data_IF_819426959851
#
_entry.id   IF_819426959851
#
_cell.length_a   1.000
_cell.length_b   1.000
_cell.length_c   1.000
_cell.angle_alpha   90.00
_cell.angle_beta   90.00
_cell.angle_gamma   90.00
#
_symmetry.space_group_name_H-M   'P 1'
#
loop_
_entity.id
_entity.type
_entity.pdbx_description
1 polymer ?
#
# COMPACT_ATOMS: atom_id res chain seq x y z
N UNK A 1 -8.68 36.86 -4.97
CA UNK A 1 -9.19 36.29 -6.15
C UNK A 1 -9.46 34.54 -5.65
N UNK A 2 -10.59 33.96 -5.58
CA UNK A 2 -10.77 32.19 -5.48
C UNK A 2 -11.71 32.21 -6.60
N UNK A 3 -10.97 31.13 -6.21
CA UNK A 3 -11.70 30.15 -7.86
C UNK A 3 -11.74 28.71 -7.72
N UNK A 4 -12.71 28.10 -7.53
CA UNK A 4 -12.87 27.07 -7.49
C UNK A 4 -12.87 26.16 -9.28
N UNK A 5 -12.02 25.22 -8.38
CA UNK A 5 -11.70 24.17 -9.82
C UNK A 5 -12.22 22.63 -9.40
N UNK A 6 -12.83 22.06 -11.08
CA UNK A 6 -12.99 20.38 -10.97
C UNK A 6 -12.04 20.15 -11.26
N UNK A 7 -10.88 18.98 -10.26
CA UNK A 7 -9.92 18.53 -10.65
C UNK A 7 -9.98 17.36 -12.15
N UNK A 8 -11.18 16.30 -12.14
CA UNK A 8 -11.10 15.83 -12.84
C UNK A 8 -11.32 16.40 -14.43
N UNK A 9 -12.20 17.48 -14.66
CA UNK A 9 -12.39 18.47 -15.67
C UNK A 9 -11.33 19.18 -15.90
N UNK A 10 -9.89 19.84 -14.91
CA UNK A 10 -9.27 20.07 -15.09
C UNK A 10 -7.96 19.53 -15.70
N UNK A 11 -8.22 17.94 -15.71
CA UNK A 11 -7.21 17.51 -16.42
C UNK A 11 -7.18 16.49 -17.68
N UNK A 12 -8.42 16.41 -17.72
CA UNK A 12 -9.29 15.30 -18.75
C UNK A 12 -10.06 16.18 -19.84
N UNK A 13 -10.50 17.40 -19.37
CA UNK A 13 -10.79 18.64 -20.16
C UNK A 13 -10.75 18.27 -22.00
N UNK A 14 -11.24 18.44 -22.57
CA UNK A 14 -11.13 18.77 -24.20
C UNK A 14 -11.02 20.21 -24.34
N UNK A 15 -9.48 20.75 -24.39
CA UNK A 15 -9.52 22.16 -24.48
C UNK A 15 -9.85 22.55 -25.34
N UNK A 16 -10.78 22.94 -26.56
CA UNK A 16 -11.51 23.09 -27.48
C UNK A 16 -12.91 23.57 -26.74
N UNK A 17 -13.45 23.16 -25.52
CA UNK A 17 -14.92 22.97 -25.46
C UNK A 17 -15.33 24.43 -24.29
N UNK A 18 -16.00 25.69 -24.47
CA UNK A 18 -15.60 26.96 -23.98
C UNK A 18 -16.19 26.79 -22.29
N UNK A 19 -16.24 25.33 -22.00
CA UNK A 19 -16.09 25.61 -20.37
C UNK A 19 -14.58 25.26 -19.26
N UNK A 20 -13.64 25.15 -20.62
CA UNK A 20 -12.23 25.31 -20.41
C UNK A 20 -11.31 26.11 -19.84
N UNK A 21 -11.94 27.41 -20.06
CA UNK A 21 -11.79 28.76 -19.77
C UNK A 21 -12.50 29.62 -18.93
N UNK A 22 -13.77 28.63 -18.31
CA UNK A 22 -14.39 29.26 -16.87
C UNK A 22 -13.86 28.79 -15.94
N UNK A 23 -13.54 30.22 -15.19
CA UNK A 23 -12.88 30.38 -13.56
C UNK A 23 -14.80 29.66 -13.17
N UNK A 24 -14.45 28.29 -13.03
CA UNK A 24 -16.23 27.22 -12.62
C UNK A 24 -16.63 28.64 -11.97
N UNK A 25 -16.05 29.30 -10.83
CA UNK A 25 -16.86 29.82 -9.78
C UNK A 25 -16.48 31.28 -9.74
N UNK A 26 -16.81 32.44 -10.23
CA UNK A 26 -16.81 33.77 -9.23
C UNK A 26 -18.11 34.33 -8.67
N UNK A 27 -19.05 33.66 -8.95
CA UNK A 27 -20.25 34.59 -8.07
C UNK A 27 -20.57 33.01 -6.94
N UNK A 28 -20.29 33.71 -5.72
CA UNK A 28 -20.33 32.14 -4.11
C UNK A 28 -22.09 32.55 -4.09
N UNK A 29 -22.88 33.50 -4.95
CA UNK A 29 -24.31 33.16 -4.20
C UNK A 29 -24.92 32.47 -4.74
N UNK A 30 -24.81 31.61 -5.81
CA UNK A 30 -24.88 30.37 -6.63
C UNK A 30 -24.34 28.98 -6.71
N UNK A 31 -23.09 29.29 -6.01
CA UNK A 31 -22.10 28.35 -6.13
C UNK A 31 -22.94 26.71 -6.27
N UNK A 32 -23.38 26.62 -5.06
CA UNK A 32 -24.59 25.47 -4.93
C UNK A 32 -24.73 24.73 -6.87
N UNK A 33 -25.79 25.40 -6.96
CA UNK A 33 -26.79 25.21 -7.70
C UNK A 33 -25.83 24.75 -9.40
N UNK A 34 -24.53 25.74 -9.79
CA UNK A 34 -23.45 25.52 -10.53
C UNK A 34 -23.18 24.69 -10.16
N UNK A 35 -22.98 24.59 -9.05
CA UNK A 35 -21.52 22.91 -9.21
C UNK A 35 -22.34 21.79 -9.25
N UNK A 36 -23.43 21.84 -8.72
CA UNK A 36 -24.54 20.34 -9.03
C UNK A 36 -25.10 20.30 -10.39
N UNK A 37 -25.07 21.11 -11.34
CA UNK A 37 -25.40 21.81 -12.77
C UNK A 37 -23.66 20.93 -13.37
N UNK A 38 -22.65 21.45 -12.61
CA UNK A 38 -21.64 21.01 -13.55
C UNK A 38 -21.44 19.39 -13.28
N UNK A 39 -21.50 19.34 -11.88
CA UNK A 39 -21.29 17.67 -11.57
C UNK A 39 -22.60 16.78 -12.07
N UNK A 40 -23.44 17.18 -12.60
CA UNK A 40 -24.55 16.25 -13.42
C UNK A 40 -24.21 16.17 -14.78
N UNK A 41 -23.38 17.10 -15.33
CA UNK A 41 -22.90 17.32 -17.50
C UNK A 41 -22.34 15.92 -17.44
N UNK A 42 -22.99 15.77 -18.90
CA UNK A 42 -21.89 14.47 -19.29
C UNK A 42 -20.61 14.74 -19.31
N UNK A 43 -20.01 16.03 -19.66
CA UNK A 43 -18.83 16.28 -19.39
C UNK A 43 -17.87 15.86 -18.60
N UNK A 44 -18.29 16.12 -17.13
CA UNK A 44 -17.67 16.21 -16.01
C UNK A 44 -17.91 14.67 -15.81
N UNK A 45 -18.99 13.75 -15.83
CA UNK A 45 -18.99 12.51 -16.00
C UNK A 45 -18.32 11.74 -16.62
N UNK A 46 -17.85 12.38 -18.24
CA UNK A 46 -16.46 12.11 -19.18
C UNK A 46 -15.47 11.98 -18.49
N UNK A 47 -15.30 13.26 -17.76
CA UNK A 47 -13.96 13.33 -17.58
C UNK A 47 -13.35 12.82 -16.50
N UNK A 48 -14.31 12.47 -15.12
CA UNK A 48 -14.32 11.57 -13.90
C UNK A 48 -14.20 10.17 -14.47
N UNK A 49 -14.86 9.60 -15.22
CA UNK A 49 -14.51 8.67 -16.18
C UNK A 49 -12.95 8.20 -16.45
N UNK A 50 -12.39 8.94 -17.10
CA UNK A 50 -11.37 8.80 -17.59
C UNK A 50 -10.38 8.99 -16.46
N UNK A 51 -10.56 9.94 -15.45
CA UNK A 51 -9.62 9.87 -14.36
C UNK A 51 -9.93 8.81 -12.92
N UNK A 52 -10.94 7.97 -13.68
CA UNK A 52 -11.30 7.03 -12.59
C UNK A 52 -10.54 5.31 -13.40
N UNK A 53 -10.52 5.52 -14.67
CA UNK A 53 -9.85 4.81 -15.82
C UNK A 53 -8.24 4.71 -15.46
N UNK A 54 -7.52 6.05 -15.29
CA UNK A 54 -6.18 6.34 -14.90
C UNK A 54 -6.10 5.82 -13.89
N UNK A 55 -6.55 6.17 -12.58
CA UNK A 55 -6.49 5.46 -11.27
C UNK A 55 -5.88 4.24 -10.94
N UNK A 56 -7.01 3.79 -11.70
CA UNK A 56 -6.89 2.24 -12.20
C UNK A 56 -6.29 1.71 -12.57
N UNK A 57 -5.44 2.17 -13.71
CA UNK A 57 -4.57 1.85 -14.41
C UNK A 57 -3.18 2.26 -13.95
N UNK A 58 -2.72 3.13 -13.24
CA UNK A 58 -1.66 3.05 -12.53
C UNK A 58 -1.77 2.48 -11.07
N UNK A 59 -2.89 1.67 -10.55
CA UNK A 59 -2.90 0.74 -9.53
C UNK A 59 -2.14 -0.43 -10.22
N UNK A 60 -2.98 -0.78 -11.45
CA UNK A 60 -2.55 -2.31 -12.34
C UNK A 60 -1.49 -2.14 -12.69
N UNK A 61 -0.84 -1.17 -13.97
CA UNK A 61 0.23 -1.02 -14.44
C UNK A 61 1.46 0.51 -14.34
N UNK A 62 1.28 0.61 -13.27
CA UNK A 62 2.23 1.55 -12.81
C UNK A 62 3.52 1.21 -13.14
N UNK A 63 4.39 2.26 -12.92
CA UNK A 63 5.81 2.06 -13.25
C UNK A 63 6.29 1.22 -12.33
N UNK A 64 5.51 1.43 -10.99
CA UNK A 64 6.16 0.76 -10.14
C UNK A 64 5.29 -0.59 -9.45
N UNK A 65 4.68 -0.82 -10.31
CA UNK A 65 3.92 -2.57 -10.28
C UNK A 65 4.72 -3.45 -10.15
N UNK A 66 5.79 -3.69 -10.89
CA UNK A 66 6.65 -5.00 -10.71
C UNK A 66 7.40 -4.71 -9.18
N UNK A 67 8.14 -3.92 -8.64
CA UNK A 67 8.34 -3.58 -7.65
C UNK A 67 7.27 -3.92 -6.26
N UNK A 68 6.21 -3.36 -6.69
CA UNK A 68 4.92 -3.72 -5.66
C UNK A 68 4.85 -5.11 -5.51
N UNK A 69 4.55 -6.06 -6.67
CA UNK A 69 4.63 -7.41 -7.03
C UNK A 69 5.68 -8.42 -5.82
N UNK A 70 7.57 -7.78 -6.43
CA UNK A 70 8.57 -8.07 -5.38
C UNK A 70 8.44 -8.15 -4.30
N UNK A 71 7.58 -7.14 -3.59
CA UNK A 71 7.70 -6.59 -1.50
C UNK A 71 6.60 -7.30 -1.44
N UNK A 72 5.63 -7.72 -1.83
CA UNK A 72 4.24 -8.40 -2.08
C UNK A 72 4.64 -10.22 -1.49
N UNK A 73 5.66 -10.34 -2.50
CA UNK A 73 6.02 -11.92 -2.47
C UNK A 73 7.20 -12.00 -1.29
N UNK A 74 7.94 -11.16 -1.25
CA UNK A 74 9.07 -10.98 -0.41
C UNK A 74 8.24 -11.14 1.56
N UNK A 75 7.32 -10.42 1.38
CA UNK A 75 6.40 -10.01 2.81
C UNK A 75 5.85 -11.29 2.85
N UNK A 76 5.32 -11.95 2.01
CA UNK A 76 4.71 -13.36 2.13
C UNK A 76 5.36 -14.58 2.13
N UNK A 77 6.29 -14.71 1.71
CA UNK A 77 7.27 -15.51 1.79
C UNK A 77 8.21 -15.27 3.30
N UNK A 78 8.54 -14.58 3.60
CA UNK A 78 9.12 -13.42 5.12
C UNK A 78 7.78 -14.72 6.47
N UNK A 79 6.43 -13.84 5.78
CA UNK A 79 5.41 -14.49 7.26
C UNK A 79 5.70 -16.11 6.73
N UNK A 80 5.71 -16.63 5.89
CA UNK A 80 5.58 -18.44 5.88
C UNK A 80 6.57 -18.93 6.56
N UNK A 81 7.78 -18.77 6.37
CA UNK A 81 9.07 -18.74 7.05
C UNK A 81 8.64 -18.63 8.22
N UNK A 82 8.54 -17.39 9.29
CA UNK A 82 8.19 -17.00 10.47
C UNK A 82 6.79 -17.89 11.21
N UNK A 83 6.14 -18.52 10.20
CA UNK A 83 5.21 -19.03 11.10
C UNK A 83 5.79 -20.87 10.81
N UNK A 84 6.78 -21.04 9.96
CA UNK A 84 7.21 -22.29 10.40
C UNK A 84 7.90 -22.74 11.34
N UNK A 85 8.77 -21.37 11.45
CA UNK A 85 9.61 -21.21 12.77
C UNK A 85 8.76 -21.66 13.96
N UNK A 86 7.51 -20.59 14.19
CA UNK A 86 6.87 -20.82 15.22
C UNK A 86 6.17 -22.34 15.56
N UNK A 87 5.61 -22.86 13.95
CA UNK A 87 5.35 -24.03 14.53
C UNK A 87 6.14 -25.21 14.96
N UNK A 88 7.83 -25.23 14.53
CA UNK A 88 8.57 -26.21 14.73
C UNK A 88 8.89 -25.67 16.48
N UNK A 89 9.14 -24.60 17.25
CA UNK A 89 9.43 -24.41 18.65
C UNK A 89 8.11 -25.02 18.96
N UNK A 90 7.04 -24.68 18.55
CA UNK A 90 5.49 -25.19 19.28
C UNK A 90 5.51 -26.65 19.43
N UNK A 91 5.82 -26.99 18.38
CA UNK A 91 5.99 -28.88 18.14
C UNK A 91 6.95 -29.56 19.29
N UNK A 92 7.90 -28.98 19.55
CA UNK A 92 9.22 -29.04 20.10
C UNK A 92 8.81 -28.83 21.58
N UNK A 93 8.39 -27.64 21.88
CA UNK A 93 7.78 -27.27 23.21
C UNK A 93 6.54 -28.66 23.77
N UNK A 94 5.77 -28.55 22.49
CA UNK A 94 4.74 -29.88 23.11
C UNK A 94 4.92 -31.26 23.22
N UNK A 95 6.54 -31.78 22.53
CA UNK A 95 7.23 -32.68 22.53
C UNK A 95 7.91 -33.27 23.76
N UNK A 96 8.02 -31.72 24.57
CA UNK A 96 8.32 -32.05 25.77
C UNK A 96 10.13 -32.40 25.86
N UNK A 97 10.91 -31.55 25.37
CA UNK A 97 12.32 -31.81 25.38
C UNK A 97 12.60 -30.39 26.23
N UNK A 98 13.14 -30.21 27.49
CA UNK A 98 13.12 -29.15 27.80
C UNK A 98 14.72 -29.04 27.20
N UNK A 99 14.83 -27.56 26.42
CA UNK A 99 15.75 -27.02 26.53
C UNK A 99 16.31 -26.57 27.72
N UNK A 100 16.96 -27.69 27.52
CA UNK A 100 17.82 -27.82 29.06
C UNK A 100 19.48 -27.72 28.72
N UNK A 101 19.86 -26.44 29.20
CA UNK A 101 21.04 -26.40 28.76
C UNK A 101 21.43 -27.37 30.07
N UNK A 102 22.09 -28.31 29.55
CA UNK A 102 23.21 -29.25 30.30
C UNK A 102 24.14 -27.93 30.89
N UNK A 103 23.80 -28.30 32.40
CA UNK A 103 24.60 -27.74 33.08
C UNK A 103 25.86 -28.64 33.56
N UNK A 104 26.58 -28.90 32.35
CA UNK A 104 27.63 -29.47 32.73
C UNK A 104 28.42 -29.05 33.82
N UNK A 105 28.53 -29.34 34.82
CA UNK A 105 29.23 -28.74 36.24
C UNK A 105 30.51 -29.36 36.00
N UNK A 106 31.28 -28.77 35.23
CA UNK A 106 32.73 -29.01 34.82
C UNK A 106 33.63 -29.00 36.51
N UNK A 107 33.24 -30.35 37.03
CA UNK A 107 34.12 -30.04 38.19
C UNK A 107 35.51 -30.12 38.35
N UNK A 108 36.23 -29.25 38.58
CA UNK A 108 37.43 -28.98 38.11
C UNK A 108 38.56 -29.62 38.79
N UNK A 109 37.98 -30.86 39.68
CA UNK A 109 38.34 -31.52 40.71
C UNK A 109 39.51 -32.47 40.04
N UNK A 110 40.12 -32.61 39.02
CA UNK A 110 40.90 -33.95 38.39
C UNK A 110 42.20 -33.16 37.92
N UNK A 111 42.80 -33.32 38.06
CA UNK A 111 44.28 -32.63 37.27
C UNK A 111 44.89 -33.78 36.53
N UNK A 112 43.95 -34.65 35.55
CA UNK A 112 44.29 -35.25 34.83
C UNK A 112 43.83 -35.49 33.13
N UNK A 113 44.15 -34.48 32.58
CA UNK A 113 44.96 -34.86 31.36
C UNK A 113 44.51 -33.49 30.20
N UNK A 114 45.86 -32.92 30.51
CA UNK A 114 46.88 -32.22 29.13
C UNK A 114 47.04 -33.38 28.52
N UNK A 115 47.43 -32.78 26.63
CA UNK A 115 47.80 -33.48 25.84
C UNK A 115 46.85 -34.31 25.20
N UNK A 116 46.23 -34.11 24.06
CA UNK A 116 46.56 -33.59 22.85
C UNK A 116 45.45 -32.47 22.03
#
# INVERSE_FOLDING_TARGET
>A
MNSLYCLPCKLFQNRNHPWFQEKVFTNWKKVGERLSEHENSLNHKNCFCSWKNLEASLQKRGIDKDLQDEIEKEESHWKAVLHSIVDVILHLAKQGSPLQSSNETLDFSDPKCVHF
#
